data_IF_745437198667
#
_entry.id   IF_745437198667
#
_cell.length_a   1.000
_cell.length_b   1.000
_cell.length_c   1.000
_cell.angle_alpha   90.00
_cell.angle_beta   90.00
_cell.angle_gamma   90.00
#
_symmetry.space_group_name_H-M   'P 1'
#
loop_
_entity.id
_entity.type
_entity.pdbx_description
1 polymer ?
#
# COMPACT_ATOMS: atom_id res chain seq x y z
N UNK A 1 1.11 13.22 8.74
CA UNK A 1 0.04 13.84 9.51
C UNK A 1 -0.51 15.42 9.02
N UNK A 2 -1.48 14.80 7.87
CA UNK A 2 -2.20 16.17 7.53
C UNK A 2 -2.68 17.03 8.27
N UNK A 3 -2.07 18.68 8.56
CA UNK A 3 -2.74 19.49 9.30
C UNK A 3 -4.54 19.93 9.03
N UNK A 4 -5.08 20.16 10.56
CA UNK A 4 -6.71 20.73 10.48
C UNK A 4 -7.52 21.21 9.14
N UNK A 5 -6.63 22.23 8.72
CA UNK A 5 -7.49 23.15 7.53
C UNK A 5 -6.56 22.70 6.11
N UNK A 6 -5.54 21.92 6.39
CA UNK A 6 -5.03 20.91 5.02
C UNK A 6 -6.20 19.93 4.75
N UNK A 7 -6.39 18.77 6.05
CA UNK A 7 -7.45 17.89 5.82
C UNK A 7 -8.31 18.76 4.98
N UNK A 8 -9.22 19.45 6.18
CA UNK A 8 -10.78 19.97 5.35
C UNK A 8 -10.78 20.50 4.19
N UNK A 9 -9.94 21.30 3.83
CA UNK A 9 -9.66 21.71 2.28
C UNK A 9 -9.66 20.35 1.61
N UNK A 10 -8.91 19.49 1.46
CA UNK A 10 -9.03 18.20 1.09
C UNK A 10 -10.29 17.11 0.70
N UNK A 11 -10.61 17.24 1.81
CA UNK A 11 -11.86 17.04 2.03
C UNK A 11 -13.08 17.12 1.37
N UNK A 12 -13.20 18.52 0.78
CA UNK A 12 -14.03 19.22 0.82
C UNK A 12 -14.12 19.33 -1.03
N UNK A 13 -12.29 19.13 -1.37
CA UNK A 13 -12.20 18.97 -2.90
C UNK A 13 -12.79 17.20 -3.42
N UNK A 14 -12.23 16.33 -2.43
CA UNK A 14 -12.88 15.17 -3.26
C UNK A 14 -14.81 15.13 -2.46
N UNK A 15 -15.05 15.94 -1.80
CA UNK A 15 -16.64 15.87 -2.26
C UNK A 15 -17.02 16.24 -3.38
N UNK A 16 -16.59 17.55 -3.67
CA UNK A 16 -16.80 18.48 -4.98
C UNK A 16 -16.33 17.73 -5.86
N UNK A 17 -15.89 16.81 -6.18
CA UNK A 17 -15.17 15.72 -7.63
C UNK A 17 -15.74 14.54 -7.36
N UNK A 18 -16.65 14.22 -6.43
CA UNK A 18 -17.70 12.89 -6.01
C UNK A 18 -19.07 13.46 -6.20
N UNK A 19 -19.41 14.92 -6.46
CA UNK A 19 -20.50 15.17 -6.99
C UNK A 19 -20.47 15.24 -8.39
N UNK A 20 -19.74 15.97 -8.69
CA UNK A 20 -19.04 15.93 -10.29
C UNK A 20 -19.06 14.30 -10.87
N UNK A 21 -18.68 13.49 -10.49
CA UNK A 21 -18.77 12.01 -10.54
C UNK A 21 -19.97 11.50 -10.22
N UNK A 22 -20.70 11.61 -9.36
CA UNK A 22 -22.09 11.02 -9.54
C UNK A 22 -22.92 11.04 -10.45
N UNK A 23 -23.19 12.96 -11.35
CA UNK A 23 -23.54 13.36 -12.24
C UNK A 23 -23.25 12.99 -13.42
N UNK A 24 -21.74 12.61 -14.18
CA UNK A 24 -21.42 11.92 -15.12
C UNK A 24 -21.85 10.60 -14.81
N UNK A 25 -21.68 9.93 -13.72
CA UNK A 25 -22.59 8.37 -14.01
C UNK A 25 -24.10 8.36 -14.02
N UNK A 26 -24.26 9.38 -13.48
CA UNK A 26 -26.02 9.09 -13.86
C UNK A 26 -26.29 9.55 -15.57
N UNK A 27 -25.43 10.51 -15.62
CA UNK A 27 -25.88 11.21 -17.28
C UNK A 27 -25.21 10.12 -18.32
N UNK A 28 -24.15 9.13 -18.06
CA UNK A 28 -23.58 8.38 -19.41
C UNK A 28 -23.68 7.18 -18.74
N UNK A 29 -24.37 6.43 -18.03
CA UNK A 29 -24.29 5.12 -17.56
C UNK A 29 -25.56 4.74 -18.40
N UNK A 30 -25.56 4.32 -18.92
CA UNK A 30 -26.97 3.36 -20.03
C UNK A 30 -27.23 2.01 -19.53
N UNK A 31 -26.21 1.24 -19.01
CA UNK A 31 -26.40 -0.21 -18.74
C UNK A 31 -26.89 -0.36 -17.82
N UNK A 32 -27.89 -1.29 -18.13
CA UNK A 32 -29.01 -1.65 -16.64
C UNK A 32 -28.27 -2.50 -15.84
N UNK A 33 -27.61 -3.56 -16.33
CA UNK A 33 -26.71 -4.24 -15.17
C UNK A 33 -26.11 -3.79 -14.32
N UNK A 34 -25.60 -2.59 -14.49
CA UNK A 34 -24.87 -1.43 -13.52
C UNK A 34 -25.81 -0.17 -12.93
N UNK A 35 -26.67 0.02 -13.30
CA UNK A 35 -27.90 0.67 -12.75
C UNK A 35 -27.75 1.28 -11.53
N UNK A 36 -26.90 0.53 -10.61
CA UNK A 36 -26.71 1.30 -9.06
C UNK A 36 -25.35 1.70 -9.30
N UNK A 37 -24.17 1.71 -10.41
CA UNK A 37 -22.94 2.47 -10.32
C UNK A 37 -23.06 3.79 -9.81
N UNK A 38 -23.92 4.68 -9.81
CA UNK A 38 -24.25 6.43 -9.01
C UNK A 38 -24.55 6.26 -7.69
N UNK A 39 -24.71 4.92 -7.14
CA UNK A 39 -24.67 5.09 -5.52
C UNK A 39 -23.62 5.22 -5.30
N UNK A 40 -22.33 4.37 -5.77
CA UNK A 40 -20.99 4.57 -5.10
C UNK A 40 -20.39 5.82 -4.87
N UNK A 41 -20.81 6.84 -5.96
CA UNK A 41 -20.06 8.32 -5.27
C UNK A 41 -20.97 8.95 -4.81
N UNK A 42 -22.27 8.68 -4.41
CA UNK A 42 -23.37 9.66 -3.42
C UNK A 42 -22.72 8.74 -2.19
N UNK A 43 -22.64 7.41 -2.01
CA UNK A 43 -22.42 7.26 -0.55
C UNK A 43 -21.42 7.49 -0.34
N UNK A 44 -20.09 7.58 -1.07
CA UNK A 44 -18.94 8.30 -0.63
C UNK A 44 -19.22 9.89 0.01
N UNK A 45 -20.14 10.59 -1.23
CA UNK A 45 -20.08 12.20 -0.39
C UNK A 45 -20.94 12.13 0.71
N UNK A 46 -21.30 11.17 0.91
CA UNK A 46 -22.39 10.63 2.43
C UNK A 46 -21.32 10.43 3.56
N UNK A 47 -20.84 9.72 3.32
CA UNK A 47 -19.32 9.43 4.29
C UNK A 47 -18.46 10.18 4.76
N UNK A 48 -18.04 10.81 3.14
CA UNK A 48 -16.90 12.20 4.08
C UNK A 48 -17.53 13.08 4.72
N UNK A 49 -18.52 13.39 4.26
CA UNK A 49 -19.60 14.49 5.49
C UNK A 49 -19.42 13.90 6.57
N UNK A 50 -19.85 12.95 7.06
CA UNK A 50 -19.83 12.17 8.43
C UNK A 50 -18.36 12.60 9.13
N UNK A 51 -17.60 11.98 8.29
CA UNK A 51 -16.40 12.01 8.72
C UNK A 51 -15.84 13.30 9.03
N UNK A 52 -16.04 14.39 8.41
CA UNK A 52 -15.75 15.69 8.22
C UNK A 52 -16.54 15.98 9.48
N UNK A 53 -17.48 16.11 9.51
CA UNK A 53 -18.61 16.45 10.47
C UNK A 53 -18.27 15.64 12.13
N UNK A 54 -17.85 14.55 12.13
CA UNK A 54 -17.15 13.70 13.22
C UNK A 54 -15.71 14.38 13.96
N UNK A 55 -14.72 14.60 12.57
CA UNK A 55 -13.29 14.43 12.83
C UNK A 55 -12.88 16.13 12.55
N UNK A 56 -14.31 17.14 12.57
CA UNK A 56 -13.77 18.76 12.34
C UNK A 56 -12.53 19.22 12.99
N UNK A 57 -12.42 18.96 13.93
CA UNK A 57 -11.12 19.95 14.71
C UNK A 57 -10.34 18.61 15.11
N UNK A 58 -10.27 17.70 14.31
CA UNK A 58 -9.03 16.30 14.56
C UNK A 58 -7.99 16.66 13.24
N UNK A 59 -6.95 15.79 13.64
CA UNK A 59 -5.62 16.13 12.58
C UNK A 59 -6.13 14.67 11.86
N UNK A 60 -5.27 14.45 10.82
CA UNK A 60 -5.66 13.26 9.67
C UNK A 60 -4.22 12.54 9.94
N UNK A 61 -4.39 11.44 10.55
CA UNK A 61 -3.28 10.44 10.57
C UNK A 61 -3.45 9.86 8.75
N UNK A 62 -2.19 9.19 8.51
CA UNK A 62 -1.58 8.56 7.36
C UNK A 62 -1.79 7.67 7.10
N UNK A 63 -2.78 6.40 7.96
CA UNK A 63 -3.35 5.43 7.59
C UNK A 63 -4.67 6.05 7.51
N UNK A 64 -4.94 6.56 8.15
CA UNK A 64 -7.02 7.29 7.71
C UNK A 64 -6.90 7.53 6.58
N UNK A 65 -5.94 8.71 6.16
CA UNK A 65 -5.77 9.06 4.60
C UNK A 65 -5.46 8.44 3.34
N UNK A 66 -5.01 7.22 3.48
CA UNK A 66 -4.84 6.14 2.90
C UNK A 66 -6.13 5.79 2.24
N UNK A 67 -6.91 5.11 3.43
CA UNK A 67 -7.82 4.55 3.33
C UNK A 67 -9.19 5.41 2.51
N UNK A 68 -8.94 6.60 3.01
CA UNK A 68 -9.77 7.37 2.89
C UNK A 68 -9.68 7.77 0.84
N UNK A 69 -8.43 8.09 0.73
CA UNK A 69 -7.89 8.13 -0.73
C UNK A 69 -8.32 7.15 -1.74
N UNK A 70 -8.11 5.89 -1.25
CA UNK A 70 -8.62 5.03 -1.60
C UNK A 70 -9.77 4.29 -2.02
N UNK A 71 -10.56 4.81 -1.27
CA UNK A 71 -11.92 4.27 -1.20
C UNK A 71 -12.82 5.65 -2.59
N UNK A 72 -12.26 6.85 -2.22
CA UNK A 72 -12.46 8.23 -3.13
C UNK A 72 -11.89 7.64 -4.88
N UNK A 73 -10.92 6.98 -4.98
CA UNK A 73 -10.51 6.62 -6.13
C UNK A 73 -11.24 5.90 -6.39
N UNK A 74 -11.76 4.42 -5.65
CA UNK A 74 -12.74 3.40 -6.12
C UNK A 74 -14.29 3.33 -6.57
N UNK A 75 -14.66 5.01 -5.53
CA UNK A 75 -16.17 4.56 -5.41
C UNK A 75 -16.46 6.30 -6.12
N UNK A 76 -15.49 7.01 -6.68
CA UNK A 76 -15.94 8.00 -7.69
C UNK A 76 -15.24 8.27 -8.39
N UNK A 77 -13.72 8.50 -8.79
CA UNK A 77 -13.14 8.40 -9.57
C UNK A 77 -13.16 7.11 -10.38
N UNK A 78 -13.53 6.24 -10.11
CA UNK A 78 -13.19 4.76 -11.20
C UNK A 78 -15.11 4.89 -11.74
N UNK A 79 -15.37 5.54 -11.08
CA UNK A 79 -17.23 4.82 -11.23
C UNK A 79 -17.50 5.83 -12.91
N UNK A 80 -17.04 6.99 -12.40
CA UNK A 80 -16.97 8.06 -13.84
C UNK A 80 -16.10 7.67 -14.76
N UNK A 81 -14.67 6.93 -14.84
CA UNK A 81 -14.16 6.49 -15.99
C UNK A 81 -15.12 5.49 -16.27
N UNK A 82 -15.67 4.57 -15.74
CA UNK A 82 -16.78 3.13 -16.21
C UNK A 82 -17.74 3.93 -16.97
N UNK A 83 -18.39 4.97 -17.01
CA UNK A 83 -19.71 5.32 -17.45
C UNK A 83 -19.33 6.07 -18.66
N UNK A 84 -17.95 6.61 -18.63
CA UNK A 84 -17.62 7.19 -19.47
C UNK A 84 -16.79 6.18 -20.97
N UNK A 85 -16.66 5.22 -20.43
CA UNK A 85 -15.65 4.83 -21.28
C UNK A 85 -16.42 3.04 -21.52
N UNK A 86 -17.39 2.94 -21.41
CA UNK A 86 -18.34 2.39 -21.35
C UNK A 86 -18.07 1.24 -20.88
N UNK A 87 -17.03 0.83 -20.02
CA UNK A 87 -16.55 -0.07 -19.13
C UNK A 87 -17.21 -1.58 -19.14
N UNK A 88 -18.17 -1.63 -19.19
CA UNK A 88 -18.91 -3.02 -18.49
C UNK A 88 -19.19 -3.52 -19.95
N UNK A 89 -19.80 -2.45 -21.21
CA UNK A 89 -20.18 -3.22 -22.24
C UNK A 89 -18.76 -4.42 -23.08
N UNK A 90 -18.10 -4.48 -22.53
CA UNK A 90 -16.92 -5.64 -22.86
C UNK A 90 -16.42 -6.48 -22.05
N UNK A 91 -17.28 -6.44 -21.01
CA UNK A 91 -17.57 -7.33 -19.71
C UNK A 91 -18.48 -8.57 -19.62
N UNK A 92 -18.09 -9.74 -19.27
CA UNK A 92 -19.49 -10.63 -18.89
C UNK A 92 -21.08 -10.59 -18.87
N UNK A 93 -21.53 -10.43 -19.27
CA UNK A 93 -23.05 -9.74 -18.60
C UNK A 93 -23.77 -10.82 -17.45
N UNK A 94 -22.90 -12.15 -17.59
CA UNK A 94 -23.32 -13.12 -16.32
C UNK A 94 -23.01 -12.66 -15.28
N UNK A 95 -22.12 -11.85 -14.74
CA UNK A 95 -21.50 -11.00 -13.70
C UNK A 95 -22.69 -9.80 -12.94
N UNK A 96 -23.06 -10.26 -12.16
CA UNK A 96 -23.98 -9.34 -10.99
C UNK A 96 -23.56 -7.98 -10.45
N UNK A 97 -23.33 -7.36 -10.77
CA UNK A 97 -22.30 -5.85 -11.39
C UNK A 97 -23.46 -5.05 -9.89
N UNK A 98 -24.32 -4.83 -9.90
CA UNK A 98 -25.75 -4.29 -9.41
C UNK A 98 -25.44 -5.02 -7.24
N UNK A 99 -25.39 -6.41 -7.54
CA UNK A 99 -25.08 -7.05 -6.39
C UNK A 99 -23.58 -6.29 -5.45
N UNK A 100 -22.60 -6.88 -6.53
CA UNK A 100 -21.44 -6.10 -6.22
C UNK A 100 -21.29 -4.67 -5.88
N UNK A 101 -21.61 -3.87 -6.48
CA UNK A 101 -21.60 -2.49 -6.11
C UNK A 101 -22.49 -2.66 -4.67
N UNK A 102 -23.54 -3.03 -4.03
CA UNK A 102 -24.27 -3.06 -3.11
C UNK A 102 -23.35 -3.28 -1.72
N UNK A 103 -22.35 -4.99 -1.81
CA UNK A 103 -21.54 -5.28 -1.15
C UNK A 103 -20.25 -4.00 -1.01
N UNK A 104 -20.05 -3.60 -2.16
CA UNK A 104 -18.96 -2.13 -1.96
C UNK A 104 -19.43 -0.88 -1.10
N UNK A 105 -20.81 -0.92 -1.16
CA UNK A 105 -21.60 -0.13 -0.26
C UNK A 105 -22.11 -0.15 1.06
N UNK A 106 -21.96 -1.53 1.47
CA UNK A 106 -22.17 -2.30 2.63
C UNK A 106 -20.75 -2.40 3.51
N UNK A 107 -19.47 -3.13 2.39
CA UNK A 107 -17.85 -2.50 3.40
C UNK A 107 -17.54 -0.92 3.23
N UNK A 108 -18.15 -0.27 3.09
CA UNK A 108 -17.88 1.26 2.85
C UNK A 108 -18.20 1.78 4.54
N UNK A 109 -19.38 1.16 4.50
CA UNK A 109 -20.46 2.02 5.70
C UNK A 109 -19.35 1.67 7.16
N UNK A 110 -19.16 0.08 7.20
CA UNK A 110 -18.05 -0.34 8.30
C UNK A 110 -17.28 0.62 8.43
N UNK A 111 -16.16 0.58 7.34
CA UNK A 111 -14.70 1.41 7.36
C UNK A 111 -15.13 2.92 7.52
N UNK A 112 -16.21 3.44 7.32
CA UNK A 112 -16.11 5.23 7.33
C UNK A 112 -16.76 4.96 8.46
N UNK A 113 -17.58 4.44 9.09
CA UNK A 113 -18.14 4.33 10.55
C UNK A 113 -16.97 3.73 11.58
N UNK A 114 -16.03 3.00 11.45
CA UNK A 114 -14.52 2.83 12.26
C UNK A 114 -13.89 4.19 12.22
N UNK A 115 -13.64 4.51 10.97
CA UNK A 115 -12.67 5.78 10.91
C UNK A 115 -13.63 7.16 11.77
N UNK A 116 -15.13 7.19 11.21
CA UNK A 116 -15.25 8.29 12.29
C UNK A 116 -15.55 8.27 13.62
N UNK A 117 -16.09 7.31 13.97
CA UNK A 117 -16.13 7.53 15.64
C UNK A 117 -14.57 6.80 16.08
N UNK A 118 -13.84 5.69 15.89
CA UNK A 118 -12.67 5.14 16.49
C UNK A 118 -11.17 6.44 16.59
N UNK A 119 -11.48 7.72 15.50
CA UNK A 119 -10.40 8.71 15.38
C UNK A 119 -10.84 9.51 16.29
N UNK A 120 -11.87 9.95 16.83
CA UNK A 120 -12.24 11.09 17.41
C UNK A 120 -12.30 10.79 18.94
N UNK A 121 -12.17 9.44 19.70
CA UNK A 121 -11.56 9.45 21.00
C UNK A 121 -10.44 9.67 21.37
N UNK A 122 -9.13 9.78 20.36
CA UNK A 122 -8.34 9.92 20.61
C UNK A 122 -7.46 11.51 20.72
N UNK A 123 -7.76 12.01 19.71
CA UNK A 123 -7.84 13.65 19.60
C UNK A 123 -8.00 14.60 21.01
N UNK A 124 -8.90 13.91 21.61
CA UNK A 124 -9.74 14.53 22.99
C UNK A 124 -8.30 14.19 24.08
N UNK A 125 -7.92 13.64 24.00
CA UNK A 125 -6.35 12.93 24.83
C UNK A 125 -5.43 13.31 24.71
N UNK A 126 -5.47 13.25 23.26
CA UNK A 126 -3.67 13.87 22.30
C UNK A 126 -3.90 15.51 22.53
N UNK A 127 -5.06 16.30 22.63
CA UNK A 127 -5.16 17.81 23.01
C UNK A 127 -4.67 18.12 24.27
N UNK A 128 -5.14 17.68 24.89
CA UNK A 128 -4.58 18.33 26.46
C UNK A 128 -3.05 17.87 26.83
N UNK A 129 -2.34 16.48 26.08
CA UNK A 129 -1.03 16.51 26.36
C UNK A 129 -0.13 17.25 25.32
N UNK A 130 -0.63 18.17 24.43
CA UNK A 130 0.71 18.85 23.68
C UNK A 130 0.92 19.96 23.98
N UNK A 131 -0.27 21.21 24.90
CA UNK A 131 -0.12 21.93 25.83
C UNK A 131 0.99 21.90 26.66
N UNK A 132 1.29 20.47 26.71
CA UNK A 132 2.04 19.94 28.23
C UNK A 132 4.09 19.78 27.82
N UNK A 133 3.99 19.50 27.01
CA UNK A 133 5.32 19.37 25.89
C UNK A 133 5.99 19.55 25.52
N UNK A 134 5.11 20.89 24.92
CA UNK A 134 5.80 22.12 24.12
C UNK A 134 6.82 23.14 24.98
N UNK A 135 6.34 22.42 26.24
CA UNK A 135 7.73 23.79 27.16
C UNK A 135 8.67 22.81 27.28
N UNK A 136 8.83 21.52 26.85
CA UNK A 136 10.74 20.70 27.11
C UNK A 136 11.59 21.03 26.42
N UNK A 137 11.40 21.20 24.82
CA UNK A 137 12.55 21.22 23.77
C UNK A 137 14.08 21.54 23.96
N UNK A 138 14.55 20.88 25.54
CA UNK A 138 15.82 21.09 25.29
C UNK A 138 16.75 19.99 25.52
N UNK A 139 16.31 19.04 25.05
CA UNK A 139 17.12 17.69 25.15
C UNK A 139 17.69 17.22 23.46
N UNK A 140 18.27 18.11 23.12
CA UNK A 140 19.38 17.63 21.82
C UNK A 140 20.49 16.59 23.20
N UNK A 141 19.81 15.26 22.03
CA UNK A 141 20.32 13.94 21.67
C UNK A 141 20.35 12.73 22.18
N UNK A 142 20.25 12.07 21.35
CA UNK A 142 19.99 10.53 20.65
C UNK A 142 18.30 9.95 20.60
N UNK A 143 18.20 9.99 19.12
CA UNK A 143 16.73 9.55 18.82
C UNK A 143 16.85 7.65 18.89
N UNK A 144 18.68 7.88 17.23
CA UNK A 144 18.30 6.13 17.22
C UNK A 144 19.74 6.32 16.94
N UNK A 145 20.98 5.32 17.13
CA UNK A 145 22.06 5.01 17.25
C UNK A 145 22.52 3.60 17.18
N UNK A 146 23.17 3.29 15.89
CA UNK A 146 23.14 2.27 15.53
C UNK A 146 24.01 1.23 16.64
N UNK A 147 23.85 0.39 17.45
CA UNK A 147 24.61 -0.53 18.26
C UNK A 147 25.77 -1.08 17.14
N UNK A 148 26.73 -1.45 17.89
CA UNK A 148 27.60 -2.71 17.87
C UNK A 148 27.16 -3.75 17.16
N UNK A 149 26.16 -4.54 18.12
CA UNK A 149 25.25 -5.87 17.43
C UNK A 149 24.74 -5.26 16.39
N UNK A 150 24.22 -4.32 15.92
CA UNK A 150 23.30 -4.40 14.79
C UNK A 150 23.87 -4.34 13.58
N UNK A 151 25.42 -3.58 13.92
CA UNK A 151 26.43 -3.69 13.01
C UNK A 151 26.46 -4.62 12.28
N UNK A 152 26.74 -5.12 13.53
CA UNK A 152 27.50 -6.58 13.48
C UNK A 152 26.87 -8.06 12.46
N UNK A 153 25.17 -7.61 12.65
CA UNK A 153 24.82 -8.57 12.02
C UNK A 153 24.58 -7.72 10.47
N UNK A 154 24.40 -6.72 10.35
CA UNK A 154 24.75 -5.86 8.83
C UNK A 154 25.52 -6.36 8.33
N UNK A 155 26.43 -6.28 8.44
CA UNK A 155 27.98 -6.55 8.04
C UNK A 155 27.84 -7.84 7.75
N UNK A 156 27.68 -9.08 8.83
CA UNK A 156 27.38 -10.54 8.32
C UNK A 156 26.59 -10.89 7.23
N UNK A 157 25.68 -9.99 7.41
CA UNK A 157 24.34 -10.56 6.30
C UNK A 157 24.91 -9.65 4.62
N UNK A 158 25.54 -8.89 4.92
CA UNK A 158 26.40 -7.77 3.76
C UNK A 158 27.56 -8.91 3.22
N UNK A 159 28.50 -9.74 4.06
CA UNK A 159 29.24 -10.61 3.72
C UNK A 159 28.91 -12.10 2.96
N UNK A 160 27.44 -12.12 3.55
CA UNK A 160 26.87 -13.32 3.27
C UNK A 160 26.32 -13.05 1.83
N UNK A 161 25.60 -12.00 1.81
CA UNK A 161 24.87 -11.69 0.23
C UNK A 161 26.24 -12.03 -0.68
N UNK A 162 27.46 -10.92 -0.72
CA UNK A 162 28.52 -10.66 -1.62
C UNK A 162 29.35 -12.16 -1.92
N UNK A 163 28.73 -12.89 -0.85
CA UNK A 163 29.63 -14.32 -0.84
C UNK A 163 28.94 -14.97 -2.18
N UNK A 164 27.32 -15.25 -1.66
CA UNK A 164 26.38 -15.65 -2.81
C UNK A 164 26.34 -15.09 -3.99
N UNK A 165 26.78 -13.67 -4.19
CA UNK A 165 26.42 -12.90 -5.16
C UNK A 165 28.14 -13.17 -6.59
N UNK A 166 29.29 -14.01 -5.63
CA UNK A 166 30.37 -13.85 -6.03
C UNK A 166 30.14 -15.44 -6.58
N UNK A 167 29.83 -16.03 -5.71
CA UNK A 167 29.22 -17.47 -6.56
C UNK A 167 28.22 -17.76 -7.40
N UNK A 168 27.44 -16.60 -7.56
CA UNK A 168 26.15 -17.07 -8.14
C UNK A 168 25.73 -15.32 -8.42
N UNK A 169 26.49 -14.55 -9.85
CA UNK A 169 26.20 -13.68 -10.24
C UNK A 169 25.08 -13.67 -10.83
N UNK A 170 24.39 -14.32 -11.51
CA UNK A 170 23.03 -14.44 -12.09
C UNK A 170 21.70 -14.12 -10.69
N UNK A 171 22.23 -13.82 -9.45
CA UNK A 171 21.10 -13.48 -8.33
C UNK A 171 20.56 -12.39 -8.46
N UNK A 172 21.88 -11.47 -9.26
CA UNK A 172 21.52 -10.00 -9.27
C UNK A 172 20.55 -9.66 -10.97
N UNK A 173 20.25 -10.41 -11.58
CA UNK A 173 19.12 -10.33 -12.76
C UNK A 173 17.56 -10.02 -11.50
N UNK A 174 17.49 -10.62 -10.58
CA UNK A 174 16.12 -10.75 -9.69
C UNK A 174 16.44 -9.20 -9.10
N UNK A 175 16.79 -8.15 -10.02
CA UNK A 175 16.61 -6.74 -9.72
C UNK A 175 16.92 -6.21 -11.16
N UNK A 176 16.10 -5.17 -11.29
CA UNK A 176 16.07 -4.37 -12.61
C UNK A 176 16.46 -2.85 -12.02
N UNK A 177 16.70 -2.06 -12.47
CA UNK A 177 16.83 -0.52 -12.55
C UNK A 177 16.50 0.12 -13.59
N UNK A 178 15.64 0.91 -12.91
CA UNK A 178 14.54 2.16 -12.92
C UNK A 178 13.24 1.30 -13.76
N UNK A 179 12.31 2.16 -14.75
CA UNK A 179 11.15 1.81 -15.01
C UNK A 179 11.91 1.33 -16.59
N UNK A 180 11.01 -0.13 -16.90
CA UNK A 180 11.64 -0.74 -17.72
C UNK A 180 10.77 -0.58 -19.03
N UNK A 181 10.74 -0.28 -20.34
CA UNK A 181 9.85 -0.61 -21.48
C UNK A 181 9.74 -1.73 -21.66
N UNK A 182 8.33 -1.97 -22.32
CA UNK A 182 7.53 -3.71 -22.67
C UNK A 182 9.09 -4.44 -22.90
N UNK A 183 9.52 -3.95 -24.12
CA UNK A 183 10.66 -5.01 -24.94
C UNK A 183 11.60 -5.47 -23.33
N UNK A 184 12.34 -4.30 -22.93
CA UNK A 184 13.27 -4.64 -21.63
C UNK A 184 12.73 -5.48 -20.34
N UNK A 185 11.21 -5.05 -20.41
CA UNK A 185 10.65 -6.35 -19.33
C UNK A 185 10.81 -7.27 -19.97
N UNK A 186 10.56 -7.67 -20.95
CA UNK A 186 10.64 -9.21 -21.55
C UNK A 186 11.90 -9.85 -21.28
N UNK A 187 13.03 -8.89 -21.43
CA UNK A 187 14.24 -9.28 -21.53
C UNK A 187 14.47 -9.74 -20.16
N UNK A 188 14.32 -9.01 -18.91
CA UNK A 188 14.48 -9.01 -17.88
C UNK A 188 13.86 -10.10 -17.20
N UNK A 189 12.62 -10.37 -17.31
CA UNK A 189 12.02 -11.24 -17.04
C UNK A 189 12.93 -13.18 -17.81
N UNK A 190 12.63 -12.85 -19.03
CA UNK A 190 13.91 -13.88 -19.47
C UNK A 190 15.19 -14.00 -18.52
N UNK A 191 16.24 -13.26 -18.20
CA UNK A 191 16.85 -13.15 -17.56
C UNK A 191 17.16 -13.39 -16.19
N UNK A 192 15.08 -13.35 -15.23
CA UNK A 192 15.22 -13.65 -14.21
C UNK A 192 14.78 -15.18 -13.56
N UNK A 193 13.97 -15.45 -15.47
CA UNK A 193 13.54 -16.97 -15.25
C UNK A 193 14.88 -17.84 -15.41
N UNK A 194 15.19 -17.75 -16.26
CA UNK A 194 17.19 -18.16 -16.37
C UNK A 194 17.82 -18.60 -15.25
N UNK A 195 17.99 -17.47 -14.43
CA UNK A 195 18.32 -17.18 -12.74
C UNK A 195 17.70 -17.96 -12.01
N UNK A 196 16.84 -18.26 -12.05
CA UNK A 196 16.01 -19.01 -10.97
C UNK A 196 16.32 -20.84 -11.30
N UNK A 197 16.19 -20.94 -12.74
CA UNK A 197 16.36 -22.38 -12.54
C UNK A 197 17.64 -22.67 -13.22
N UNK A 198 18.59 -21.78 -12.86
CA UNK A 198 20.15 -22.16 -13.16
C UNK A 198 20.76 -21.93 -11.58
N UNK A 199 20.01 -22.41 -10.56
CA UNK A 199 20.28 -22.25 -9.26
C UNK A 199 19.36 -23.09 -8.38
N UNK A 200 19.57 -23.07 -7.25
CA UNK A 200 18.76 -23.87 -6.00
C UNK A 200 18.18 -22.84 -5.62
N UNK A 201 16.94 -23.06 -6.10
CA UNK A 201 15.59 -22.23 -5.49
C UNK A 201 15.64 -21.70 -4.67
N UNK A 202 15.99 -22.29 -3.29
CA UNK A 202 16.06 -22.08 -2.10
C UNK A 202 17.62 -20.85 -2.24
N UNK A 203 18.21 -21.02 -2.49
CA UNK A 203 19.41 -20.09 -2.51
C UNK A 203 19.18 -18.76 -3.00
N UNK A 204 18.60 -18.92 -4.58
CA UNK A 204 17.57 -17.65 -5.01
C UNK A 204 17.33 -16.89 -4.59
N UNK A 205 15.77 -17.43 -3.77
CA UNK A 205 14.77 -16.95 -2.83
C UNK A 205 15.26 -16.16 -1.76
N UNK A 206 16.02 -16.90 -0.65
CA UNK A 206 17.37 -16.54 0.34
C UNK A 206 17.86 -15.27 0.45
N UNK A 207 18.93 -15.39 -0.74
CA UNK A 207 19.72 -14.15 -0.86
C UNK A 207 18.80 -13.06 -1.54
N UNK A 208 17.63 -13.31 -2.30
CA UNK A 208 17.07 -12.36 -3.10
C UNK A 208 16.88 -11.40 -2.19
N UNK A 209 15.55 -11.86 -0.98
CA UNK A 209 15.22 -11.49 0.05
C UNK A 209 15.69 -10.89 0.81
N UNK A 210 17.06 -11.36 1.56
CA UNK A 210 17.95 -10.55 2.43
C UNK A 210 18.74 -9.52 1.39
N UNK A 211 18.54 -9.44 0.15
CA UNK A 211 19.69 -8.09 -0.56
C UNK A 211 18.21 -7.12 -0.26
N UNK A 212 16.96 -7.81 -0.78
CA UNK A 212 15.77 -6.53 -0.36
C UNK A 212 15.78 -5.93 1.58
N UNK A 213 15.93 -6.82 1.97
CA UNK A 213 15.94 -5.92 3.51
C UNK A 213 16.75 -5.93 3.65
N UNK A 214 18.74 -5.60 3.04
CA UNK A 214 19.62 -5.52 3.33
C UNK A 214 19.12 -3.66 2.57
N UNK A 215 18.87 -3.73 1.51
CA UNK A 215 18.77 -2.53 0.46
C UNK A 215 17.69 -1.42 1.11
N UNK A 216 16.42 -1.81 2.24
CA UNK A 216 15.63 -1.10 2.39
C UNK A 216 16.69 -0.55 4.40
N UNK A 217 17.10 -1.31 5.06
CA UNK A 217 18.20 -1.25 5.78
C UNK A 217 19.29 0.09 5.71
N UNK A 218 20.08 0.03 4.80
CA UNK A 218 21.04 1.00 4.14
C UNK A 218 20.40 2.01 4.10
N UNK A 219 19.48 2.40 3.03
CA UNK A 219 18.64 3.78 2.90
C UNK A 219 18.15 4.04 4.09
N UNK A 220 17.66 3.60 4.42
CA UNK A 220 17.32 3.87 6.23
C UNK A 220 18.59 4.68 7.25
N UNK A 221 19.43 3.81 7.23
CA UNK A 221 21.23 4.49 7.44
C UNK A 221 21.58 5.73 7.09
N UNK A 222 21.77 5.24 5.81
CA UNK A 222 22.00 6.65 4.71
C UNK A 222 21.20 8.00 5.17
N UNK A 223 20.15 8.06 5.37
CA UNK A 223 19.09 9.05 5.50
C UNK A 223 19.78 9.30 6.76
N UNK A 224 19.28 8.42 7.84
CA UNK A 224 19.62 9.19 9.27
C UNK A 224 21.31 9.92 9.70
N UNK A 225 22.07 9.49 8.85
CA UNK A 225 23.26 10.03 8.96
C UNK A 225 23.31 11.49 7.83
N UNK A 226 22.73 11.29 7.13
CA UNK A 226 22.26 12.78 6.30
C UNK A 226 21.98 13.62 6.97
N UNK A 227 20.76 13.30 8.15
CA UNK A 227 20.58 14.23 8.62
C UNK A 227 21.02 14.20 9.98
N UNK A 228 22.14 13.73 10.57
CA UNK A 228 23.12 13.69 11.88
C UNK A 228 23.95 14.68 10.87
N UNK A 229 24.41 14.98 9.70
CA UNK A 229 25.61 16.02 9.59
C UNK A 229 25.32 17.30 10.04
N UNK A 230 26.72 17.83 10.75
CA UNK A 230 26.36 19.28 11.18
C UNK A 230 26.09 20.36 10.14
N UNK A 231 25.77 21.31 10.27
CA UNK A 231 25.54 22.39 9.00
C UNK A 231 25.63 22.20 7.35
N UNK A 232 24.98 21.26 6.94
CA UNK A 232 25.17 21.48 5.64
C UNK A 232 23.44 22.04 5.03
N UNK A 233 23.10 22.67 4.06
CA UNK A 233 22.17 23.34 3.80
C UNK A 233 21.55 22.46 2.31
N UNK A 234 22.47 21.37 2.05
CA UNK A 234 22.08 20.64 1.08
C UNK A 234 21.15 18.95 1.73
N UNK A 235 21.12 18.96 3.05
CA UNK A 235 20.66 17.47 3.93
C UNK A 235 19.63 17.21 2.98
N UNK A 236 18.59 18.16 2.72
CA UNK A 236 17.22 17.25 2.34
C UNK A 236 17.00 17.10 1.07
N UNK A 237 17.98 17.92 0.17
CA UNK A 237 18.19 17.47 -0.79
C UNK A 237 18.68 16.05 -1.30
N UNK A 238 19.93 15.94 -0.66
CA UNK A 238 20.84 15.08 -0.55
C UNK A 238 19.81 13.66 0.25
N UNK A 239 18.80 13.53 0.80
CA UNK A 239 18.11 12.63 1.79
C UNK A 239 16.42 12.34 0.29
N UNK A 240 16.30 13.61 -0.65
CA UNK A 240 15.60 13.12 -1.14
C UNK A 240 15.93 12.04 -2.86
N UNK A 241 17.49 13.01 -2.77
CA UNK A 241 18.18 12.03 -4.25
C UNK A 241 18.41 10.60 -3.62
N UNK A 242 18.68 9.77 -2.46
CA UNK A 242 18.73 9.03 -1.68
C UNK A 242 17.18 7.96 -1.48
N UNK A 243 16.59 8.71 -1.98
CA UNK A 243 15.00 8.10 -1.74
C UNK A 243 14.84 7.76 -3.37
N UNK A 244 15.21 8.76 -4.15
CA UNK A 244 14.91 8.40 -5.90
C UNK A 244 15.49 7.19 -6.19
N UNK A 245 16.99 7.50 -5.66
CA UNK A 245 17.89 6.60 -6.34
C UNK A 245 17.45 4.69 -5.52
N UNK A 246 16.76 4.92 -4.43
CA UNK A 246 16.83 3.51 -3.71
C UNK A 246 15.80 3.67 -4.62
N UNK A 247 14.75 3.58 -5.08
CA UNK A 247 13.13 3.67 -5.68
C UNK A 247 13.38 3.08 -7.09
N UNK A 248 14.46 3.53 -7.81
CA UNK A 248 15.04 3.14 -8.93
C UNK A 248 15.85 1.64 -8.74
N UNK A 249 16.02 1.12 -7.98
CA UNK A 249 16.28 -0.19 -7.64
C UNK A 249 14.95 -1.40 -7.19
N UNK A 250 14.44 -2.00 -8.01
CA UNK A 250 12.97 -2.63 -7.87
C UNK A 250 13.01 -3.90 -8.12
N UNK A 251 12.43 -4.86 -7.89
CA UNK A 251 12.23 -6.23 -8.50
C UNK A 251 10.86 -6.46 -9.45
N UNK A 252 10.42 -7.67 -9.08
CA UNK A 252 9.12 -7.70 -10.35
C UNK A 252 8.05 -7.06 -9.61
N UNK A 253 7.94 -6.28 -8.59
CA UNK A 253 7.25 -5.55 -7.74
C UNK A 253 7.06 -4.58 -7.00
N UNK A 254 6.98 -3.64 -8.73
CA UNK A 254 7.21 -2.42 -8.51
C UNK A 254 5.97 -1.43 -7.21
N UNK A 255 5.14 -1.79 -7.09
CA UNK A 255 4.15 -1.22 -5.81
C UNK A 255 5.11 -1.28 -4.85
N UNK A 256 5.75 -2.60 -4.32
CA UNK A 256 6.45 -2.62 -2.91
C UNK A 256 7.44 -1.27 -3.08
N UNK A 257 7.89 -0.80 -4.21
CA UNK A 257 8.82 0.39 -4.05
C UNK A 257 8.23 1.73 -3.73
N UNK A 258 7.30 1.88 -4.66
CA UNK A 258 6.56 2.71 -4.28
C UNK A 258 6.19 3.10 -2.82
N UNK A 259 5.58 1.79 -1.90
CA UNK A 259 5.12 1.88 -0.52
C UNK A 259 6.30 2.24 0.05
N UNK A 260 8.01 1.72 0.09
CA UNK A 260 8.21 2.26 0.61
C UNK A 260 8.74 3.75 0.31
N UNK A 261 9.02 4.26 -0.97
CA UNK A 261 9.01 5.66 -1.13
C UNK A 261 8.23 6.22 -0.23
N UNK A 262 6.95 5.59 0.10
CA UNK A 262 5.83 6.85 0.71
C UNK A 262 5.99 6.65 2.18
N UNK A 263 7.01 5.70 2.45
CA UNK A 263 7.42 5.82 4.28
C UNK A 263 8.22 6.39 3.93
N UNK A 264 9.80 6.14 3.30
CA UNK A 264 10.35 7.82 3.53
C UNK A 264 9.78 8.72 3.73
N UNK A 265 9.26 9.24 2.59
CA UNK A 265 8.60 10.30 2.57
C UNK A 265 8.13 10.89 3.67
N UNK A 266 7.35 9.83 4.61
CA UNK A 266 6.74 10.19 5.68
C UNK A 266 7.79 10.06 7.35
N UNK A 267 9.03 9.29 6.93
CA UNK A 267 10.01 9.83 7.66
C UNK A 267 11.21 11.08 7.81
N UNK A 268 11.03 11.86 6.73
CA UNK A 268 11.61 12.85 6.07
C UNK A 268 10.27 14.22 6.65
N UNK A 269 9.24 14.06 7.02
CA UNK A 269 8.48 14.63 7.89
C UNK A 269 9.23 14.83 9.25
N UNK A 270 9.30 14.22 9.78
CA UNK A 270 10.33 13.68 11.16
C UNK A 270 11.85 14.35 11.05
N UNK A 271 12.17 13.72 10.03
CA UNK A 271 13.50 14.70 9.69
C UNK A 271 13.72 16.22 9.60
N UNK A 272 12.33 16.48 9.29
CA UNK A 272 12.82 17.89 8.37
C UNK A 272 11.60 18.88 9.07
N UNK A 273 11.43 18.76 10.01
CA UNK A 273 9.44 19.14 10.37
C UNK A 273 9.41 20.58 9.50
N UNK A 274 9.70 21.75 9.40
CA UNK A 274 9.93 22.97 8.73
C UNK A 274 9.83 22.84 7.41
N UNK A 275 10.32 21.90 6.82
CA UNK A 275 9.96 21.39 4.96
C UNK A 275 8.63 20.23 4.83
N UNK A 276 7.80 20.23 6.25
CA UNK A 276 6.61 19.48 5.90
C UNK A 276 5.86 19.46 4.95
N UNK A 277 5.68 20.86 4.93
CA UNK A 277 4.53 21.53 3.68
C UNK A 277 4.87 21.23 2.14
N UNK A 278 6.67 21.00 2.25
CA UNK A 278 7.26 21.31 0.95
C UNK A 278 7.07 19.68 0.18
N UNK A 279 7.49 18.68 1.52
CA UNK A 279 7.38 17.50 1.41
C UNK A 279 6.09 16.87 0.69
N UNK A 280 4.70 17.28 1.62
CA UNK A 280 3.62 16.64 0.81
C UNK A 280 3.07 17.23 -0.40
N UNK A 281 3.79 18.60 -0.67
CA UNK A 281 3.59 19.22 -2.08
C UNK A 281 4.25 18.01 -3.04
N UNK A 282 6.06 17.97 -2.78
CA UNK A 282 6.30 16.75 -3.92
C UNK A 282 5.78 15.82 -4.08
N UNK A 283 5.36 14.79 -3.00
CA UNK A 283 5.14 13.21 -2.96
C UNK A 283 3.55 13.68 -3.80
N UNK A 284 2.47 14.40 -3.65
CA UNK A 284 1.64 14.52 -4.01
C UNK A 284 2.13 15.32 -5.63
N UNK A 285 2.89 15.68 -6.02
CA UNK A 285 3.08 16.37 -7.65
C UNK A 285 3.50 14.98 -8.18
N UNK A 286 4.32 13.96 -7.66
CA UNK A 286 5.25 12.71 -7.56
C UNK A 286 3.63 11.39 -8.27
N UNK A 287 3.09 11.38 -6.86
CA UNK A 287 1.92 10.72 -7.19
C UNK A 287 1.26 11.17 -8.52
N UNK A 288 0.65 12.39 -8.08
CA UNK A 288 0.12 12.76 -9.51
C UNK A 288 0.63 12.89 -10.72
N UNK A 289 1.89 12.81 -11.25
CA UNK A 289 2.47 12.80 -12.19
C UNK A 289 2.81 11.08 -12.63
N UNK A 290 3.02 10.39 -11.36
CA UNK A 290 2.92 8.75 -11.81
C UNK A 290 1.30 8.29 -12.34
N UNK A 291 0.80 8.63 -11.60
CA UNK A 291 -0.40 8.51 -12.17
C UNK A 291 -0.68 9.16 -13.55
N UNK A 292 -1.01 10.22 -13.99
CA UNK A 292 -0.99 10.93 -15.30
C UNK A 292 -0.14 10.17 -16.52
N UNK A 293 0.98 10.46 -15.86
CA UNK A 293 1.80 8.90 -17.22
C UNK A 293 1.47 7.70 -16.94
N UNK A 294 0.70 7.41 -16.42
CA UNK A 294 -0.11 5.60 -16.32
C UNK A 294 -1.14 6.02 -17.10
N UNK A 295 -1.76 7.17 -17.11
CA UNK A 295 -2.79 7.66 -17.82
C UNK A 295 -2.80 7.44 -19.85
N UNK A 296 -1.66 8.19 -19.79
CA UNK A 296 -1.17 8.81 -20.81
C UNK A 296 -0.31 8.12 -21.68
N UNK A 297 0.63 7.15 -20.99
CA UNK A 297 1.41 6.24 -21.99
C UNK A 297 0.43 4.94 -22.51
N UNK A 298 -0.82 4.72 -22.29
CA UNK A 298 -1.33 4.14 -23.37
C UNK A 298 -2.38 4.74 -24.28
N UNK A 299 -1.54 4.65 -25.51
CA UNK A 299 -2.11 5.17 -26.53
C UNK A 299 -3.19 6.46 -27.07
N UNK A 300 -2.51 7.40 -26.88
CA UNK A 300 -3.11 9.09 -27.24
C UNK A 300 -2.44 8.81 -28.85
N UNK A 301 -2.61 7.55 -29.52
CA UNK A 301 -2.41 7.46 -30.82
C UNK A 301 -3.66 7.95 -31.56
N UNK A 302 -4.62 7.23 -31.34
CA UNK A 302 -6.36 7.90 -31.70
C UNK A 302 -6.68 9.03 -30.86
N UNK A 303 -7.41 9.61 -31.49
CA UNK A 303 -8.10 10.82 -30.57
C UNK A 303 -9.70 10.43 -29.89
N UNK A 304 -9.25 9.03 -29.63
CA UNK A 304 -10.73 8.41 -28.73
C UNK A 304 -11.05 8.47 -27.47
N UNK A 305 -11.85 9.50 -27.04
CA UNK A 305 -12.01 9.26 -25.64
C UNK A 305 -12.72 8.37 -24.32
N UNK A 306 -13.04 7.87 -25.48
CA UNK A 306 -13.91 6.40 -24.90
C UNK A 306 -12.97 5.67 -24.57
N UNK A 307 -11.72 5.35 -25.62
CA UNK A 307 -10.79 4.09 -25.27
C UNK A 307 -10.05 4.75 -24.03
N UNK A 308 -9.66 5.89 -24.26
CA UNK A 308 -8.72 6.25 -22.83
C UNK A 308 -9.54 6.53 -21.44
N UNK A 309 -10.56 6.66 -21.35
CA UNK A 309 -11.58 6.45 -20.30
C UNK A 309 -11.40 4.83 -20.27
N UNK A 310 -11.79 4.35 -20.68
CA UNK A 310 -11.85 2.65 -20.61
C UNK A 310 -10.27 1.82 -20.23
N UNK A 311 -9.68 2.79 -20.67
CA UNK A 311 -8.20 1.99 -20.40
C UNK A 311 -8.14 2.48 -18.76
N UNK A 312 -8.16 3.93 -18.75
CA UNK A 312 -8.33 4.49 -17.24
C UNK A 312 -8.78 3.76 -16.05
N UNK A 313 -10.44 3.34 -16.17
CA UNK A 313 -11.51 2.61 -15.67
C UNK A 313 -10.50 1.13 -15.42
N UNK A 314 -10.31 0.73 -16.21
CA UNK A 314 -9.18 -0.66 -16.61
C UNK A 314 -8.46 -0.88 -15.32
N UNK A 315 -7.44 0.54 -15.63
CA UNK A 315 -6.54 0.50 -14.53
C UNK A 315 -6.58 0.96 -13.43
N UNK A 316 -7.88 1.65 -13.05
CA UNK A 316 -8.12 1.32 -11.92
C UNK A 316 -8.99 0.55 -11.29
N UNK A 317 -9.63 -0.05 -12.00
CA UNK A 317 -10.01 -1.59 -11.22
C UNK A 317 -9.30 -2.46 -11.16
N UNK A 318 -8.02 -3.02 -11.41
CA UNK A 318 -6.84 -3.53 -11.28
C UNK A 318 -6.37 -3.34 -9.79
N UNK A 319 -6.24 -1.95 -9.89
CA UNK A 319 -4.78 -1.18 -8.56
C UNK A 319 -5.93 -1.24 -7.29
N UNK A 320 -7.40 -0.98 -7.20
CA UNK A 320 -8.39 -0.30 -6.44
C UNK A 320 -9.23 -1.44 -6.04
N UNK A 321 -9.10 -2.87 -7.05
CA UNK A 321 -10.59 -4.10 -6.66
C UNK A 321 -11.81 -3.26 -6.76
N UNK A 322 -11.92 -2.65 -8.02
CA UNK A 322 -13.53 -2.52 -8.06
C UNK A 322 -14.62 -3.47 -8.32
N UNK A 323 -15.41 -2.51 -8.96
CA UNK A 323 -17.19 -3.30 -9.48
C UNK A 323 -17.00 -4.53 -9.60
N UNK A 324 -15.80 -5.15 -11.05
CA UNK A 324 -15.79 -5.95 -11.77
C UNK A 324 -14.90 -7.41 -10.74
N UNK A 325 -13.86 -6.69 -10.13
CA UNK A 325 -13.43 -7.88 -9.08
C UNK A 325 -13.99 -7.95 -8.11
N UNK A 326 -15.54 -7.50 -7.48
CA UNK A 326 -15.81 -7.83 -6.70
C UNK A 326 -16.86 -8.52 -7.08
N UNK A 327 -17.58 -8.36 -7.96
CA UNK A 327 -18.88 -9.20 -9.03
C UNK A 327 -18.28 -10.64 -9.25
N UNK A 328 -16.65 -10.77 -9.59
CA UNK A 328 -15.97 -11.68 -10.17
C UNK A 328 -15.99 -12.65 -8.77
N UNK A 329 -15.66 -12.08 -7.77
CA UNK A 329 -15.55 -12.47 -6.20
C UNK A 329 -16.52 -13.35 -5.64
N UNK A 330 -17.99 -12.51 -5.90
CA UNK A 330 -19.27 -13.39 -5.78
C UNK A 330 -19.87 -14.30 -6.43
N UNK A 331 -19.05 -14.64 -7.60
CA UNK A 331 -19.85 -15.85 -8.09
C UNK A 331 -18.46 -17.67 -7.83
N UNK A 332 -17.90 -16.96 -7.30
CA UNK A 332 -16.24 -17.93 -6.66
C UNK A 332 -16.99 -19.08 -5.38
N UNK A 333 -17.03 -19.97 -5.89
CA UNK A 333 -17.06 -21.10 -5.15
C UNK A 333 -16.01 -21.66 -4.70
N UNK A 334 -15.89 -21.68 -3.11
CA UNK A 334 -14.51 -22.42 -3.08
C UNK A 334 -15.00 -23.88 -1.84
N UNK A 335 -14.30 -24.80 -2.18
CA UNK A 335 -15.11 -26.08 -1.74
C UNK A 335 -13.85 -26.67 -0.40
N UNK A 336 -12.82 -26.34 -0.42
CA UNK A 336 -12.11 -25.95 1.14
C UNK A 336 -11.60 -24.71 1.06
N UNK A 337 -11.90 -24.36 2.28
CA UNK A 337 -12.08 -22.74 2.73
C UNK A 337 -10.78 -23.24 3.53
N UNK A 338 -10.54 -24.14 4.86
CA UNK A 338 -9.20 -24.67 5.55
C UNK A 338 -7.91 -24.13 4.88
N UNK A 339 -8.14 -24.64 3.53
CA UNK A 339 -6.78 -25.03 2.28
C UNK A 339 -6.32 -23.79 1.97
N UNK A 340 -7.53 -22.94 1.75
CA UNK A 340 -7.25 -21.21 1.21
C UNK A 340 -6.67 -20.69 2.26
N UNK A 341 -7.24 -20.65 3.61
CA UNK A 341 -6.46 -19.83 4.56
C UNK A 341 -4.98 -20.71 4.99
N UNK A 342 -4.69 -21.79 4.89
CA UNK A 342 -3.29 -22.28 5.07
C UNK A 342 -2.86 -22.26 3.93
N UNK A 343 -3.15 -22.02 2.84
CA UNK A 343 -2.86 -21.37 1.36
C UNK A 343 -1.79 -20.07 2.24
N UNK A 344 -3.06 -19.06 2.27
CA UNK A 344 -2.69 -17.65 2.03
C UNK A 344 -1.78 -17.55 3.45
N UNK A 345 -1.67 -18.33 4.65
CA UNK A 345 -0.54 -18.61 5.40
C UNK A 345 1.13 -18.69 4.81
N UNK A 346 0.85 -20.24 4.86
CA UNK A 346 1.93 -21.03 4.41
C UNK A 346 2.85 -20.44 3.72
N UNK A 347 2.10 -20.09 2.27
CA UNK A 347 2.84 -19.64 1.19
C UNK A 347 3.43 -17.89 1.54
N UNK A 348 2.56 -17.48 2.09
CA UNK A 348 3.30 -16.01 2.76
C UNK A 348 4.43 -16.17 3.60
N UNK A 349 4.77 -17.15 3.87
CA UNK A 349 6.14 -17.32 4.91
C UNK A 349 7.60 -17.39 3.69
N UNK A 350 8.27 -16.94 3.67
CA UNK A 350 9.39 -16.58 2.93
C UNK A 350 10.24 -18.26 3.37
N UNK A 351 10.54 -19.07 1.92
CA UNK A 351 11.57 -20.05 2.02
C UNK A 351 10.48 -21.11 2.29
N UNK A 352 9.49 -20.99 3.32
CA UNK A 352 8.23 -21.73 3.82
C UNK A 352 7.35 -21.88 2.30
N UNK A 353 6.91 -20.86 1.56
CA UNK A 353 6.08 -21.04 0.39
C UNK A 353 6.88 -22.33 -0.59
N UNK A 354 8.03 -22.62 -0.75
CA UNK A 354 9.03 -23.47 -1.50
C UNK A 354 8.30 -24.78 -1.83
N UNK A 355 7.92 -24.97 -0.02
CA UNK A 355 7.27 -26.88 0.41
C UNK A 355 5.68 -26.81 0.14
N UNK A 356 5.23 -25.72 0.43
CA UNK A 356 3.46 -25.83 -0.24
C UNK A 356 3.28 -24.94 -1.40
N UNK A 357 4.06 -24.73 -2.75
CA UNK A 357 3.71 -24.12 -3.98
C UNK A 357 1.99 -24.62 -4.18
N UNK A 358 2.06 -26.13 -3.88
CA UNK A 358 0.89 -26.52 -4.78
C UNK A 358 -0.25 -26.16 -3.77
N UNK A 359 -0.01 -25.40 -2.78
CA UNK A 359 -1.47 -24.95 -2.21
C UNK A 359 -2.18 -24.42 -2.57
N UNK A 360 -3.65 -24.07 -2.66
CA UNK A 360 -5.04 -22.85 -3.52
C UNK A 360 -4.31 -21.91 -2.16
N UNK A 361 -3.93 -20.61 -3.20
CA UNK A 361 -4.17 -19.54 -2.16
C UNK A 361 -5.89 -18.43 -2.32
N UNK A 362 -6.09 -17.32 -1.33
CA UNK A 362 -7.48 -16.54 -2.01
C UNK A 362 -6.89 -15.60 -3.29
N UNK A 363 -5.50 -15.83 -3.93
CA UNK A 363 -5.02 -14.78 -4.96
C UNK A 363 -5.53 -15.97 -6.23
N UNK A 364 -4.92 -17.42 -5.70
CA UNK A 364 -4.86 -18.16 -7.07
C UNK A 364 -6.42 -18.96 -7.66
N UNK A 365 -7.06 -18.74 -6.46
CA UNK A 365 -8.27 -19.11 -6.98
C UNK A 365 -9.53 -18.38 -7.50
N UNK A 366 -9.27 -16.99 -7.05
CA UNK A 366 -9.92 -15.86 -8.14
C UNK A 366 -8.97 -15.88 -9.40
N UNK A 367 -7.83 -15.75 -9.33
CA UNK A 367 -7.42 -15.68 -10.83
C UNK A 367 -7.47 -16.63 -11.66
N UNK A 368 -7.50 -17.92 -11.13
CA UNK A 368 -8.00 -19.37 -12.08
C UNK A 368 -9.45 -19.14 -12.77
N UNK A 369 -10.00 -18.68 -11.92
CA UNK A 369 -11.46 -18.05 -12.22
C UNK A 369 -11.61 -16.99 -13.73
N UNK A 370 -10.65 -16.48 -13.65
CA UNK A 370 -10.63 -14.96 -14.61
C UNK A 370 -10.08 -15.75 -15.70
N UNK A 371 -9.19 -16.58 -15.87
CA UNK A 371 -8.47 -17.46 -16.61
C UNK A 371 -6.86 -16.73 -16.64
N UNK A 372 -6.29 -15.94 -15.62
CA UNK A 372 -5.35 -15.51 -15.43
C UNK A 372 -4.26 -15.91 -14.63
N UNK A 373 -3.07 -16.92 -15.47
CA UNK A 373 -2.41 -17.86 -15.77
C UNK A 373 -0.90 -17.03 -15.09
N UNK A 374 -1.27 -16.01 -14.82
CA UNK A 374 -0.02 -15.12 -14.18
C UNK A 374 -0.02 -14.51 -12.94
N UNK A 375 -1.61 -14.64 -12.08
CA UNK A 375 -1.89 -14.27 -11.20
C UNK A 375 -2.09 -12.66 -10.64
N UNK A 376 -2.09 -12.22 -11.79
CA UNK A 376 -1.08 -10.34 -11.75
C UNK A 376 -2.83 -10.23 -11.12
N UNK A 377 -4.19 -10.45 -10.75
CA UNK A 377 -4.99 -9.60 -10.18
C UNK A 377 -4.88 -9.55 -8.88
N UNK A 378 -5.18 -8.88 -8.28
CA UNK A 378 -5.53 -8.81 -6.47
C UNK A 378 -7.43 -9.42 -6.52
N UNK A 379 -7.12 -10.24 -5.75
CA UNK A 379 -8.22 -10.73 -5.00
C UNK A 379 -8.49 -9.80 -4.34
N UNK A 380 -10.11 -8.97 -3.86
CA UNK A 380 -10.59 -7.65 -3.17
C UNK A 380 -10.76 -8.05 -1.74
N UNK A 381 -10.56 -7.79 -0.96
CA UNK A 381 -10.22 -7.88 0.64
C UNK A 381 -12.04 -8.15 1.08
N UNK A 382 -12.92 -7.36 -0.02
CA UNK A 382 -14.46 -7.77 0.23
C UNK A 382 -14.83 -9.04 -0.26
N UNK A 383 -14.10 -9.15 -1.72
CA UNK A 383 -14.17 -10.91 -1.67
C UNK A 383 -13.40 -12.06 -0.90
N UNK A 384 -12.53 -11.43 -0.91
CA UNK A 384 -12.00 -12.87 0.26
C UNK A 384 -12.52 -12.74 1.32
N UNK A 385 -13.37 -11.81 1.95
CA UNK A 385 -14.12 -12.22 3.30
C UNK A 385 -15.49 -12.89 2.77
N UNK A 386 -16.25 -12.44 1.45
CA UNK A 386 -17.12 -13.53 1.24
C UNK A 386 -16.78 -14.68 0.97
N UNK A 387 -16.04 -14.97 0.13
CA UNK A 387 -15.71 -16.43 0.14
C UNK A 387 -15.12 -17.47 1.52
N UNK A 388 -14.42 -16.54 2.35
CA UNK A 388 -13.87 -17.02 3.61
C UNK A 388 -15.07 -17.26 4.82
N UNK A 389 -15.93 -16.43 4.77
CA UNK A 389 -16.48 -16.08 5.98
C UNK A 389 -18.22 -15.79 5.66
N UNK A 390 -18.47 -16.07 4.37
CA UNK A 390 -20.26 -15.81 4.14
C UNK A 390 -20.29 -14.16 3.68
N UNK A 391 -21.84 -13.77 2.76
CA UNK A 391 -22.12 -12.84 2.85
C UNK A 391 -22.10 -11.81 3.78
N UNK A 392 -22.85 -12.08 4.82
CA UNK A 392 -23.25 -11.51 5.78
C UNK A 392 -21.96 -10.80 6.57
N UNK A 393 -20.94 -11.52 6.70
CA UNK A 393 -19.53 -11.13 7.15
C UNK A 393 -18.41 -10.38 6.25
N UNK A 394 -18.95 -10.16 4.74
CA UNK A 394 -18.38 -9.47 4.20
C UNK A 394 -17.47 -8.30 4.57
N UNK A 395 -17.64 -7.40 5.26
CA UNK A 395 -16.94 -6.28 5.75
C UNK A 395 -15.45 -6.59 6.58
N UNK A 396 -15.87 -7.50 7.17
CA UNK A 396 -15.00 -8.70 8.11
C UNK A 396 -13.62 -8.09 8.06
N UNK A 397 -12.68 -8.30 7.07
CA UNK A 397 -11.46 -8.25 6.76
C UNK A 397 -10.96 -6.55 6.68
N UNK A 398 -12.19 -5.74 5.62
CA UNK A 398 -11.44 -4.45 5.78
C UNK A 398 -12.24 -3.51 6.99
N UNK A 399 -13.03 -4.12 7.46
CA UNK A 399 -13.21 -3.36 9.11
C UNK A 399 -12.07 -3.92 10.39
N UNK A 400 -11.62 -5.16 10.27
CA UNK A 400 -10.29 -5.40 11.02
C UNK A 400 -8.97 -4.58 10.87
N UNK A 401 -9.07 -4.45 9.52
CA UNK A 401 -7.72 -4.07 9.12
C UNK A 401 -8.16 -2.46 9.35
N UNK A 402 -8.94 -1.92 8.80
CA UNK A 402 -9.31 -0.47 9.46
C UNK A 402 -9.08 -0.12 10.89
N UNK A 403 -9.68 -1.09 11.72
CA UNK A 403 -9.82 -0.85 13.24
C UNK A 403 -7.82 -1.19 13.94
N UNK A 404 -7.31 -2.34 13.04
CA UNK A 404 -5.72 -2.21 13.35
C UNK A 404 -4.84 -0.68 13.31
N UNK A 405 -5.26 -0.37 12.04
CA UNK A 405 -4.46 0.92 11.47
C UNK A 405 -4.82 1.97 12.48
N UNK A 406 -6.00 2.61 12.68
CA UNK A 406 -6.20 3.21 13.69
C UNK A 406 -5.59 3.10 14.86
N UNK A 407 -5.34 1.91 15.56
CA UNK A 407 -4.78 1.59 16.89
C UNK A 407 -3.29 2.23 16.76
N UNK A 408 -2.76 1.61 15.49
CA UNK A 408 -1.47 1.61 15.24
C UNK A 408 -0.50 3.05 14.84
N UNK A 409 -1.68 3.77 14.33
CA UNK A 409 -1.13 5.05 13.97
C UNK A 409 -1.13 5.64 15.27
N UNK A 410 -1.95 6.01 16.30
CA UNK A 410 -2.12 6.45 17.59
C UNK A 410 -0.85 6.17 18.18
N UNK A 411 -0.14 5.25 18.18
CA UNK A 411 1.00 4.89 19.09
C UNK A 411 2.35 5.26 18.55
N UNK A 412 2.47 5.47 17.06
CA UNK A 412 3.15 6.33 16.64
C UNK A 412 4.23 7.53 17.24
N UNK A 413 3.18 8.21 17.74
CA UNK A 413 3.57 9.67 18.61
C UNK A 413 4.55 9.42 19.76
N UNK A 414 4.50 8.26 20.26
CA UNK A 414 5.00 8.01 21.59
C UNK A 414 6.29 7.05 21.31
N UNK A 415 6.53 6.69 20.12
CA UNK A 415 7.66 6.12 19.51
C UNK A 415 8.79 6.93 19.31
N UNK A 416 9.97 7.04 20.24
CA UNK A 416 11.22 8.05 20.34
C UNK A 416 11.98 7.95 19.17
N UNK A 417 12.45 5.97 18.91
CA UNK A 417 13.41 5.43 18.16
C UNK A 417 12.74 5.55 16.77
N UNK A 418 13.62 6.22 15.77
CA UNK A 418 13.15 6.28 14.38
C UNK A 418 13.38 5.11 13.69
N UNK A 419 13.77 4.58 13.63
CA UNK A 419 14.20 2.73 13.14
C UNK A 419 12.36 1.91 13.73
N UNK A 420 12.26 1.95 14.76
CA UNK A 420 11.01 1.60 15.50
C UNK A 420 9.86 2.26 14.83
N UNK A 421 10.40 3.65 14.53
CA UNK A 421 9.16 4.62 13.66
C UNK A 421 9.00 3.86 12.16
N UNK A 422 9.95 3.80 11.52
CA UNK A 422 10.02 3.17 10.28
C UNK A 422 9.39 1.90 10.33
N UNK A 423 9.78 1.35 11.30
CA UNK A 423 9.01 -0.40 10.89
C UNK A 423 7.29 -0.08 11.32
N UNK A 424 6.98 1.27 11.89
CA UNK A 424 5.29 1.35 12.06
C UNK A 424 4.40 2.00 10.99
N UNK A 425 5.47 2.96 10.71
CA UNK A 425 5.05 3.30 9.38
C UNK A 425 5.25 2.83 8.14
N UNK A 426 5.61 1.61 8.15
CA UNK A 426 5.72 -0.24 7.36
C UNK A 426 4.40 -0.82 7.32
N UNK A 427 4.83 -0.62 9.04
CA UNK A 427 3.10 -1.49 9.46
C UNK A 427 1.55 -1.08 8.89
N UNK A 428 1.73 0.45 8.94
CA UNK A 428 0.74 1.62 9.07
C UNK A 428 0.39 1.52 7.24
N UNK A 429 0.74 1.76 6.87
CA UNK A 429 1.02 1.58 5.32
C UNK A 429 0.35 0.91 4.32
N UNK A 430 1.02 -0.67 4.93
CA UNK A 430 0.36 -2.02 4.83
C UNK A 430 -0.47 -2.25 5.07
N UNK A 431 -1.53 -2.04 6.62
CA UNK A 431 -2.67 -2.34 6.46
C UNK A 431 -3.39 -1.17 6.00
N UNK A 432 -3.25 -0.54 6.17
CA UNK A 432 -4.47 0.83 5.42
C UNK A 432 -4.30 0.84 3.93
N UNK A 433 -3.61 -0.45 2.65
CA UNK A 433 -4.06 -0.30 1.81
C UNK A 433 -5.15 -2.00 1.87
N UNK A 434 -5.21 -2.12 2.76
CA UNK A 434 -6.58 -3.71 2.55
C UNK A 434 -7.52 -3.63 2.71
N UNK A 435 -7.87 -2.57 2.74
CA UNK A 435 -9.70 -2.53 2.78
C UNK A 435 -9.81 -2.34 1.33
N UNK A 436 -9.08 -1.19 0.19
CA UNK A 436 -9.00 -1.79 -1.05
C UNK A 436 -8.10 -2.16 -2.29
N UNK A 437 -6.70 -1.51 -1.69
CA UNK A 437 -5.86 -1.97 -2.81
C UNK A 437 -5.87 -3.69 -2.76
N UNK A 438 -5.11 -4.00 -1.67
CA UNK A 438 -4.80 -5.28 -1.06
C UNK A 438 -5.35 -6.35 -0.44
N UNK A 439 -4.99 -7.63 -0.02
CA UNK A 439 -5.94 -8.42 0.14
C UNK A 439 -5.06 -9.19 1.88
N UNK A 440 -5.42 -9.73 2.78
CA UNK A 440 -5.06 -10.19 3.73
C UNK A 440 -3.74 -11.04 3.43
N UNK A 441 -3.78 -11.94 2.69
CA UNK A 441 -2.75 -12.25 1.83
C UNK A 441 -1.42 -11.73 1.47
N UNK A 442 -1.63 -10.71 1.00
CA UNK A 442 -0.31 -9.54 1.09
C UNK A 442 0.06 -8.93 2.11
N UNK A 443 -0.96 -8.69 2.94
CA UNK A 443 -0.18 -8.55 4.18
C UNK A 443 0.66 -9.07 4.82
N UNK A 444 0.37 -10.63 4.81
CA UNK A 444 1.19 -11.62 5.70
C UNK A 444 2.08 -11.46 4.61
N UNK A 445 2.04 -11.54 3.40
CA UNK A 445 3.61 -11.58 2.51
C UNK A 445 4.39 -10.37 3.06
N UNK A 446 4.10 -9.40 2.98
CA UNK A 446 4.49 -8.15 4.09
C UNK A 446 4.78 -8.86 5.60
N UNK A 447 4.34 -9.15 6.15
CA UNK A 447 4.57 -9.34 7.63
C UNK A 447 5.78 -10.37 7.73
N UNK A 448 5.41 -11.35 7.15
CA UNK A 448 6.96 -12.57 6.95
C UNK A 448 7.59 -11.92 6.52
N UNK A 449 7.83 -11.46 4.94
CA UNK A 449 8.98 -11.10 4.38
C UNK A 449 9.59 -9.69 4.48
N UNK A 450 8.93 -8.76 5.33
CA UNK A 450 9.29 -7.92 5.35
C UNK A 450 9.44 -7.22 6.52
N UNK A 451 8.35 -7.11 7.14
CA UNK A 451 8.25 -6.73 9.09
C UNK A 451 8.55 -7.14 10.04
N UNK A 452 8.73 -8.20 9.74
CA UNK A 452 9.35 -9.66 10.95
C UNK A 452 10.90 -9.18 10.75
N UNK A 453 11.80 -9.20 9.54
CA UNK A 453 12.83 -9.32 9.73
C UNK A 453 13.66 -7.87 10.39
N UNK A 454 12.55 -6.81 9.82
CA UNK A 454 12.85 -5.72 10.25
C UNK A 454 13.08 -5.47 11.79
N UNK A 455 11.70 -6.40 12.36
CA UNK A 455 11.46 -6.33 13.88
C UNK A 455 12.75 -6.87 14.88
N UNK A 456 13.02 -8.09 13.94
CA UNK A 456 14.51 -8.93 14.37
C UNK A 456 15.50 -7.95 14.42
N UNK A 457 15.85 -7.37 13.41
CA UNK A 457 17.12 -6.21 13.36
C UNK A 457 16.85 -5.34 14.47
N UNK A 458 15.97 -4.79 14.33
CA UNK A 458 15.68 -3.74 15.55
C UNK A 458 15.81 -4.63 17.17
N UNK A 459 15.56 -5.49 17.44
CA UNK A 459 15.89 -6.72 18.44
C UNK A 459 17.13 -6.30 18.67
N UNK A 460 18.23 -6.32 18.12
CA UNK A 460 19.41 -6.46 18.58
C UNK A 460 20.30 -4.92 18.10
N UNK A 461 19.09 -4.03 18.17
CA UNK A 461 19.44 -2.63 18.40
C UNK A 461 19.09 -2.48 20.14
N UNK A 462 18.12 -3.01 20.58
CA UNK A 462 17.89 -2.60 21.95
C UNK A 462 18.32 -3.79 23.02
N UNK A 463 19.48 -4.47 22.78
CA UNK A 463 19.57 -5.27 23.88
C UNK A 463 21.25 -4.82 24.01
N UNK A 464 20.93 -3.58 24.99
CA UNK A 464 21.93 -2.87 25.55
C UNK A 464 21.34 -2.45 26.97
N UNK A 465 20.66 -3.42 27.64
CA UNK A 465 20.62 -3.14 28.94
C UNK A 465 21.73 -4.04 29.54
N UNK A 466 22.51 -3.59 29.95
CA UNK A 466 23.56 -4.06 31.08
C UNK A 466 22.70 -4.53 32.38
N UNK A 467 22.57 -5.68 32.28
CA UNK A 467 22.26 -6.41 33.85
C UNK A 467 24.03 -6.22 34.66
N UNK A 468 23.76 -5.44 35.21
CA UNK A 468 24.49 -4.98 36.54
C UNK A 468 23.90 -5.84 37.80
#
# INVERSE_FOLDING_TARGET
MLDKKIKNIFLIAMIFISIISFFVVLCCNSTIETRYLCLLPLFLIFGLLVYLLANKNSVMYIGSFIIIVSYFIRMSVAPAFMAIGDYFSTKSSELDYNTAILFMIYEFIFVFFILSFLSKNKNINAGKWNESTEKSENNENIKFKVNKNMKLIIFFLIIICTLFCFRYPQILNSFKFGVLSNSDLIQWQKKYNFSLNSMPKLIFYMISWCIKIIKEVIIFIILLAIKNKKNSKFKFISSLAIILIGSLISDDTLAQNLYFACVYFLLLTEFYPENKKKIYIILSITVGLIFFYGLISEKISDYNYKETAYNIANTLQVYFTGVYNVAVSLKLKVENILEIIMGDFLRSIPLFKTFFVNMQTSTTVFCSYINDEYNSQIVPSLGQSIFLFGKIFAPLIASLFTIITVKCESKIKKIDNYFDKFICYIIIVKLACIPVIYNGQIFLQGLFGTILPLVIISLFNKKEKKYD
#
